data_IF_956356993615
#
_entry.id   IF_956356993615
#
_cell.length_a   1.000
_cell.length_b   1.000
_cell.length_c   1.000
_cell.angle_alpha   90.00
_cell.angle_beta   90.00
_cell.angle_gamma   90.00
#
_symmetry.space_group_name_H-M   'P 1'
#
loop_
_entity.id
_entity.type
_entity.pdbx_description
1 polymer ?
#
# COMPACT_ATOMS: atom_id res chain seq x y z
N UNK A 1 16.43 5.87 4.87
CA UNK A 1 14.83 5.12 4.78
C UNK A 1 14.67 3.67 3.59
N UNK A 2 15.20 2.62 4.49
CA UNK A 2 15.20 1.70 3.89
C UNK A 2 14.15 1.02 3.49
N UNK A 3 13.80 1.01 1.82
CA UNK A 3 12.59 0.03 1.26
C UNK A 3 13.40 -1.22 1.02
N UNK A 4 12.41 -1.94 1.70
CA UNK A 4 12.09 -3.46 1.31
C UNK A 4 11.16 -4.25 0.80
N UNK A 5 11.57 -4.75 -0.59
CA UNK A 5 10.71 -5.74 -1.03
C UNK A 5 9.83 -6.91 -0.50
N UNK A 6 9.14 -7.31 -0.31
CA UNK A 6 8.06 -8.33 0.68
C UNK A 6 8.48 -10.15 -0.21
N UNK A 7 9.39 -10.80 0.03
CA UNK A 7 9.30 -11.98 -0.47
C UNK A 7 9.38 -12.78 0.83
N UNK A 8 9.21 -14.26 0.74
CA UNK A 8 9.12 -15.39 1.37
C UNK A 8 10.26 -14.92 2.46
N UNK A 9 11.63 -14.57 2.47
CA UNK A 9 12.28 -14.73 3.49
C UNK A 9 12.05 -13.17 4.34
N UNK A 10 11.18 -12.32 4.18
CA UNK A 10 11.09 -11.31 4.40
C UNK A 10 10.34 -11.53 6.11
N UNK A 11 11.41 -10.72 7.32
CA UNK A 11 10.82 -10.83 8.55
C UNK A 11 10.80 -9.34 8.51
N UNK A 12 8.86 -8.77 8.93
CA UNK A 12 8.72 -7.49 8.96
C UNK A 12 9.04 -6.94 10.30
N UNK A 13 9.38 -5.59 10.42
CA UNK A 13 9.78 -4.54 11.92
C UNK A 13 8.31 -3.85 11.39
N UNK A 14 7.58 -3.37 12.33
CA UNK A 14 6.62 -2.25 12.53
C UNK A 14 7.11 -0.70 11.74
N UNK A 15 6.50 -0.98 11.06
CA UNK A 15 6.63 -0.01 9.33
C UNK A 15 5.29 0.46 8.86
N UNK A 16 5.62 0.92 7.71
CA UNK A 16 4.16 1.37 6.60
C UNK A 16 4.41 0.33 5.29
N UNK A 17 3.14 -0.01 4.78
CA UNK A 17 3.26 -0.76 3.45
C UNK A 17 2.87 0.33 2.47
N UNK A 18 4.38 -0.24 1.36
CA UNK A 18 3.49 0.60 0.12
C UNK A 18 3.04 -0.86 -1.01
N UNK A 19 1.64 -0.62 -1.30
CA UNK A 19 1.27 -1.27 -2.36
C UNK A 19 1.01 -0.73 -3.76
N UNK A 20 0.59 -1.84 -4.39
CA UNK A 20 -0.02 -0.98 -5.76
C UNK A 20 -1.33 -1.41 -6.28
N UNK A 21 -2.10 -1.35 -7.41
CA UNK A 21 -3.06 -2.29 -7.86
C UNK A 21 -2.78 -3.38 -9.04
N UNK A 22 -3.32 -4.45 -8.70
CA UNK A 22 -3.70 -5.59 -9.63
C UNK A 22 -5.20 -5.57 -10.47
N UNK A 23 -5.03 -6.23 -12.22
CA UNK A 23 -6.45 -6.17 -12.54
C UNK A 23 -7.11 -4.77 -12.22
N UNK A 24 -8.48 -5.10 -11.99
CA UNK A 24 -10.06 -4.33 -11.71
C UNK A 24 -10.19 -3.09 -10.27
N UNK A 25 -8.89 -2.89 -9.99
CA UNK A 25 -8.90 -2.63 -8.20
C UNK A 25 -8.72 -3.56 -7.42
N UNK A 26 -7.48 -4.46 -7.74
CA UNK A 26 -7.33 -5.50 -6.69
C UNK A 26 -6.07 -5.18 -6.13
N UNK A 27 -6.09 -6.07 -4.86
CA UNK A 27 -4.47 -5.97 -3.78
C UNK A 27 -3.78 -7.32 -4.57
N UNK A 28 -2.46 -6.99 -4.76
CA UNK A 28 -1.77 -8.06 -4.88
C UNK A 28 -2.16 -9.24 -3.91
N UNK A 29 -2.30 -10.43 -4.68
CA UNK A 29 -1.81 -11.67 -3.71
C UNK A 29 -1.19 -11.60 -2.70
N UNK A 30 0.38 -10.94 -3.21
CA UNK A 30 1.62 -10.96 -2.05
C UNK A 30 1.07 -10.46 -0.89
N UNK A 31 0.90 -9.31 -1.42
CA UNK A 31 0.41 -8.17 0.19
C UNK A 31 -0.34 -8.65 0.61
N UNK A 32 -1.98 -9.44 0.31
CA UNK A 32 -2.43 -9.87 1.11
C UNK A 32 -2.01 -10.90 2.00
N UNK A 33 -1.39 -11.96 1.22
CA UNK A 33 -0.88 -13.15 2.50
C UNK A 33 0.01 -12.12 3.42
N UNK A 34 1.20 -11.76 3.04
CA UNK A 34 1.59 -10.81 3.84
C UNK A 34 1.19 -10.02 4.83
N UNK A 35 -0.52 -9.43 4.50
CA UNK A 35 -0.94 -8.72 5.93
C UNK A 35 -1.88 -9.58 6.79
N UNK A 36 -2.24 -10.62 6.30
CA UNK A 36 -2.64 -12.11 6.82
C UNK A 36 -2.17 -12.14 8.12
N UNK A 37 -0.74 -12.31 7.63
CA UNK A 37 0.19 -13.05 8.85
C UNK A 37 0.80 -11.67 9.98
N UNK A 38 0.80 -10.22 8.94
CA UNK A 38 1.78 -9.55 9.96
C UNK A 38 1.18 -7.78 9.91
N UNK A 39 -0.30 -7.84 9.58
CA UNK A 39 -1.03 -6.47 9.74
C UNK A 39 -1.05 -5.92 11.30
N UNK A 40 -0.82 -6.66 12.24
CA UNK A 40 -0.55 -5.76 13.54
C UNK A 40 0.89 -4.94 13.71
N UNK A 41 1.72 -5.16 12.88
CA UNK A 41 3.14 -4.46 12.52
C UNK A 41 2.58 -3.14 11.41
N UNK A 42 2.14 -2.92 11.11
CA UNK A 42 1.75 -2.15 9.45
C UNK A 42 0.83 -0.80 10.38
N UNK A 43 1.53 0.38 10.19
CA UNK A 43 0.87 1.69 11.04
C UNK A 43 -0.28 2.14 9.49
N UNK A 44 0.67 1.89 8.38
CA UNK A 44 -0.42 2.80 7.35
C UNK A 44 0.08 2.42 6.32
N UNK A 45 -0.97 2.61 5.14
CA UNK A 45 -0.49 1.95 4.09
C UNK A 45 -0.87 3.11 2.76
N UNK A 46 0.35 2.72 2.10
CA UNK A 46 0.46 4.12 0.53
C UNK A 46 0.06 3.30 -0.67
N UNK A 47 -0.36 3.67 -1.07
CA UNK A 47 -1.01 3.28 -2.61
C UNK A 47 -0.33 4.49 -4.07
N UNK A 48 0.48 3.77 -4.24
CA UNK A 48 1.00 4.33 -6.06
C UNK A 48 -0.51 4.22 -6.62
N UNK A 49 -0.94 5.09 -7.90
CA UNK A 49 -1.89 5.08 -8.70
C UNK A 49 -1.06 5.37 -9.86
N UNK A 50 -1.52 4.79 -10.91
CA UNK A 50 -0.81 4.75 -12.50
C UNK A 50 -2.46 5.64 -12.60
N UNK A 51 -2.17 6.93 -13.78
CA UNK A 51 -3.47 7.36 -14.53
C UNK A 51 -4.79 6.75 -15.14
N UNK A 52 -5.25 6.19 -14.19
CA UNK A 52 -5.96 4.75 -15.14
C UNK A 52 -7.17 4.72 -14.65
N UNK A 53 -7.67 6.06 -14.30
CA UNK A 53 -9.49 6.64 -14.30
C UNK A 53 -10.12 5.73 -13.34
N UNK A 54 -11.46 5.97 -13.33
CA UNK A 54 -12.13 5.91 -12.14
C UNK A 54 -12.49 4.36 -11.80
N UNK A 55 -11.66 3.22 -12.42
CA UNK A 55 -11.64 1.97 -11.76
C UNK A 55 -10.54 1.46 -10.92
N UNK A 56 -9.49 2.75 -10.85
CA UNK A 56 -8.24 1.93 -10.66
C UNK A 56 -7.38 2.76 -9.61
N UNK A 57 -6.62 1.96 -8.40
CA UNK A 57 -6.46 2.56 -7.11
C UNK A 57 -7.75 2.09 -5.64
N UNK A 58 -8.12 0.96 -6.10
CA UNK A 58 -8.82 0.85 -5.10
C UNK A 58 -8.08 -0.55 -3.80
N UNK A 59 -6.78 -0.79 -3.90
CA UNK A 59 -6.30 -1.04 -2.85
C UNK A 59 -5.90 -0.94 -2.01
N UNK A 60 -5.65 0.14 -1.70
CA UNK A 60 -5.60 0.95 -0.45
C UNK A 60 -6.96 1.26 0.50
N UNK A 61 -7.66 1.15 -0.38
CA UNK A 61 -9.43 1.07 0.54
C UNK A 61 -9.59 -0.24 0.32
N UNK A 62 -9.21 -1.11 0.14
CA UNK A 62 -9.79 -2.39 0.18
C UNK A 62 -9.00 -2.75 1.81
N UNK A 63 -7.40 -2.55 1.67
CA UNK A 63 -6.82 -2.96 2.35
C UNK A 63 -7.02 -2.02 4.18
N UNK A 64 -7.48 -0.73 3.48
CA UNK A 64 -7.80 -0.03 4.92
C UNK A 64 -8.86 -0.66 5.63
N UNK A 65 -9.99 -1.23 4.66
CA UNK A 65 -11.23 -1.78 5.33
C UNK A 65 -11.20 -3.28 5.56
N UNK A 66 -10.17 -4.10 5.03
CA UNK A 66 -10.40 -5.29 5.99
C UNK A 66 -9.60 -5.65 6.94
N UNK A 67 -8.36 -4.49 7.05
CA UNK A 67 -7.24 -4.72 7.89
C UNK A 67 -7.39 -3.33 9.32
N UNK A 68 -7.89 -2.60 8.89
CA UNK A 68 -8.30 -1.47 9.46
C UNK A 68 -7.29 -0.47 9.52
N UNK A 69 -6.37 -0.57 8.47
CA UNK A 69 -4.95 0.40 8.30
C UNK A 69 -5.62 1.67 7.78
N UNK A 70 -5.03 3.20 8.47
CA UNK A 70 -5.32 3.81 7.60
C UNK A 70 -4.27 4.27 6.42
N UNK A 71 -4.90 4.68 5.76
CA UNK A 71 -4.14 5.13 4.30
C UNK A 71 -3.83 6.95 4.54
N UNK A 72 -2.61 6.71 4.25
CA UNK A 72 -1.29 7.76 4.57
C UNK A 72 -1.72 8.81 3.36
N UNK A 73 -1.43 7.98 2.31
CA UNK A 73 -1.28 8.78 0.58
C UNK A 73 -1.95 8.12 -0.37
N UNK A 74 -2.33 8.54 -1.13
CA UNK A 74 -2.16 8.19 -2.81
C UNK A 74 -1.85 8.83 -4.02
N UNK A 75 -0.57 8.36 -4.70
CA UNK A 75 -0.43 9.29 -5.44
C UNK A 75 0.57 8.93 -6.77
N UNK A 76 0.63 9.65 -7.76
CA UNK A 76 1.28 8.99 -8.92
C UNK A 76 2.57 9.18 -8.99
N UNK A 77 2.72 8.48 -10.17
CA UNK A 77 4.03 8.28 -10.65
C UNK A 77 5.30 8.47 -9.38
N UNK A 78 6.19 9.47 -9.56
CA UNK A 78 7.32 9.35 -8.38
C UNK A 78 6.63 9.98 -6.97
N UNK A 79 5.66 10.31 -7.11
CA UNK A 79 5.07 11.60 -6.31
C UNK A 79 5.62 12.63 -6.31
N UNK A 80 4.71 13.99 -6.14
CA UNK A 80 4.75 15.68 -6.39
C UNK A 80 5.89 16.01 -4.85
N UNK A 81 6.41 17.40 -4.84
CA UNK A 81 6.61 17.83 -3.93
C UNK A 81 5.24 18.16 -3.46
N UNK A 82 3.86 18.60 -3.90
CA UNK A 82 2.78 19.01 -3.28
C UNK A 82 2.16 17.73 -2.12
N UNK A 83 2.68 16.40 -3.03
CA UNK A 83 2.08 15.19 -2.32
C UNK A 83 2.99 15.50 -0.83
N UNK A 84 4.11 15.63 -1.20
CA UNK A 84 4.95 15.56 0.12
C UNK A 84 4.18 16.36 1.31
N UNK A 85 3.90 17.45 0.86
CA UNK A 85 3.78 18.59 1.72
C UNK A 85 2.28 18.50 2.32
N UNK A 86 1.60 17.76 1.90
CA UNK A 86 0.30 16.82 2.48
C UNK A 86 0.35 15.83 3.84
N UNK A 87 1.88 15.30 4.03
CA UNK A 87 1.84 14.20 4.78
C UNK A 87 2.58 15.01 6.45
#
# INVERSE_FOLDING_TARGET
>A
MDIQKIDEAFKPYEGHLITYTTGFGEVPVSTLRFLDENSSMIKSVFQWKQNLGSHYAKAATRISDQFKLPILMQFELSGTMADIQNL
#
